data_IF_773433667507
#
_entry.id   IF_773433667507
#
_cell.length_a   1.000
_cell.length_b   1.000
_cell.length_c   1.000
_cell.angle_alpha   90.00
_cell.angle_beta   90.00
_cell.angle_gamma   90.00
#
_symmetry.space_group_name_H-M   'P 1'
#
loop_
_entity.id
_entity.type
_entity.pdbx_description
1 polymer ?
#
# COMPACT_ATOMS: atom_id res chain seq x y z
N UNK A 1 4.98 -24.34 31.93
CA UNK A 1 4.60 -23.14 32.05
C UNK A 1 3.06 -23.24 32.78
N UNK A 2 2.69 -22.53 33.73
CA UNK A 2 1.78 -22.04 33.95
C UNK A 2 0.58 -21.76 32.28
N UNK A 3 -0.47 -22.38 32.39
CA UNK A 3 -1.42 -22.78 31.60
C UNK A 3 -1.88 -21.00 31.76
N UNK A 4 -1.71 -20.22 31.15
CA UNK A 4 -2.33 -19.09 31.36
C UNK A 4 -3.83 -19.18 30.88
N UNK A 5 -4.70 -18.84 31.50
CA UNK A 5 -6.28 -18.73 31.57
C UNK A 5 -6.51 -17.27 30.63
N UNK A 6 -7.05 -17.34 29.54
CA UNK A 6 -7.51 -16.18 28.66
C UNK A 6 -8.97 -15.87 28.95
N UNK A 7 -8.85 -14.30 29.17
CA UNK A 7 -10.21 -13.82 29.11
C UNK A 7 -10.94 -12.96 27.76
N UNK A 8 -11.69 -12.81 27.78
CA UNK A 8 -11.99 -12.01 26.69
C UNK A 8 -11.83 -10.58 27.05
N UNK A 9 -10.86 -10.04 26.81
CA UNK A 9 -9.77 -8.57 26.73
C UNK A 9 -9.22 -8.35 25.65
N UNK A 10 -8.88 -6.96 25.20
CA UNK A 10 -8.20 -6.97 24.57
C UNK A 10 -6.60 -6.89 24.86
N UNK A 11 -6.18 -6.69 26.09
CA UNK A 11 -5.21 -7.24 25.92
C UNK A 11 -4.74 -9.06 25.89
N UNK A 12 -5.56 -9.73 26.39
CA UNK A 12 -5.34 -11.22 25.92
C UNK A 12 -5.40 -11.43 24.38
N UNK A 13 -6.60 -11.01 23.43
CA UNK A 13 -6.54 -10.84 22.29
C UNK A 13 -5.83 -10.40 21.35
N UNK A 14 -4.78 -9.37 21.68
CA UNK A 14 -4.05 -8.41 20.81
C UNK A 14 -2.77 -9.29 21.04
N UNK A 15 -2.54 -10.11 22.19
CA UNK A 15 -1.04 -11.03 22.56
C UNK A 15 -1.49 -12.76 21.71
N UNK A 16 -2.75 -12.95 21.42
CA UNK A 16 -2.98 -14.47 20.67
C UNK A 16 -2.88 -13.55 19.06
N UNK A 17 -3.40 -12.45 18.65
CA UNK A 17 -2.74 -12.14 17.18
C UNK A 17 -1.93 -11.80 16.98
N UNK A 18 -0.77 -11.39 17.71
CA UNK A 18 0.42 -10.77 17.72
C UNK A 18 1.46 -12.61 17.50
N UNK A 19 0.84 -12.95 18.12
CA UNK A 19 1.71 -14.69 17.63
C UNK A 19 1.59 -15.14 16.34
N UNK A 20 1.04 -14.80 15.82
CA UNK A 20 1.20 -14.32 14.13
C UNK A 20 1.67 -13.05 13.31
N UNK A 21 1.65 -12.03 14.10
CA UNK A 21 2.31 -11.20 13.39
C UNK A 21 4.13 -11.50 12.65
N UNK A 22 3.70 -11.33 11.41
CA UNK A 22 5.23 -11.18 10.99
C UNK A 22 5.34 -12.89 10.30
N UNK A 23 4.32 -13.69 10.53
CA UNK A 23 4.50 -14.88 9.76
C UNK A 23 3.68 -15.32 8.42
N UNK A 24 3.69 -15.24 7.45
CA UNK A 24 2.96 -15.31 6.43
C UNK A 24 2.08 -16.98 6.57
N UNK A 25 1.25 -17.20 7.02
CA UNK A 25 0.30 -18.24 7.11
C UNK A 25 0.22 -19.04 5.98
N UNK A 26 0.88 -20.06 5.91
CA UNK A 26 0.76 -21.28 4.41
C UNK A 26 -0.48 -22.24 5.05
N UNK A 27 -1.08 -22.41 3.86
CA UNK A 27 -2.26 -23.63 4.10
C UNK A 27 -1.57 -24.92 5.10
N UNK A 28 -2.06 -25.16 6.05
CA UNK A 28 -1.94 -26.62 6.25
C UNK A 28 -3.09 -27.42 6.84
N UNK A 29 -2.65 -28.64 6.89
CA UNK A 29 -3.90 -29.89 7.41
C UNK A 29 -4.11 -29.51 9.25
N UNK A 30 -4.90 -28.70 9.68
CA UNK A 30 -5.61 -28.62 10.81
C UNK A 30 -5.74 -30.02 11.94
N UNK A 31 -5.66 -29.55 13.44
CA UNK A 31 -5.67 -30.56 14.37
C UNK A 31 -7.38 -30.57 14.31
N UNK A 32 -7.46 -31.64 15.09
CA UNK A 32 -9.01 -31.83 15.62
C UNK A 32 -9.65 -31.15 16.17
N UNK A 33 -9.04 -30.74 16.71
CA UNK A 33 -8.67 -29.30 18.03
C UNK A 33 -9.26 -28.00 17.55
N UNK A 34 -8.74 -27.92 16.79
CA UNK A 34 -8.83 -26.68 15.78
C UNK A 34 -9.69 -26.55 14.63
N UNK A 35 -10.41 -27.77 14.38
CA UNK A 35 -11.30 -27.38 13.57
C UNK A 35 -12.53 -27.99 14.30
N UNK A 36 -12.80 -28.54 15.09
CA UNK A 36 -13.83 -28.65 16.11
C UNK A 36 -14.24 -26.94 16.83
N UNK A 37 -13.40 -26.03 17.09
CA UNK A 37 -12.82 -24.98 17.32
C UNK A 37 -13.54 -23.94 16.42
N UNK A 38 -13.14 -24.13 15.06
CA UNK A 38 -13.54 -23.36 13.89
C UNK A 38 -15.14 -23.77 13.82
N UNK A 39 -15.83 -24.85 13.74
CA UNK A 39 -16.80 -25.04 13.64
C UNK A 39 -17.94 -24.06 13.87
N UNK A 40 -18.06 -23.84 15.43
CA UNK A 40 -18.77 -23.00 16.02
C UNK A 40 -18.35 -21.54 15.74
N UNK A 41 -17.64 -21.16 15.05
CA UNK A 41 -17.25 -19.66 14.63
C UNK A 41 -17.82 -19.27 13.33
N UNK A 42 -17.73 -20.12 12.20
CA UNK A 42 -17.82 -20.79 10.95
C UNK A 42 -19.38 -20.33 11.00
N UNK A 43 -20.28 -21.45 11.60
CA UNK A 43 -21.58 -21.60 12.06
C UNK A 43 -21.94 -20.09 12.08
N UNK A 44 -21.25 -19.55 13.64
CA UNK A 44 -22.03 -18.21 13.96
C UNK A 44 -22.16 -16.94 12.76
N UNK A 45 -21.41 -17.15 11.65
CA UNK A 45 -20.91 -16.04 10.51
C UNK A 45 -21.71 -16.89 8.94
N UNK A 46 -22.38 -17.97 9.51
CA UNK A 46 -23.10 -18.70 8.08
C UNK A 46 -23.85 -18.00 6.97
N UNK A 47 -24.45 -16.94 7.67
CA UNK A 47 -25.47 -16.01 7.16
C UNK A 47 -25.25 -14.74 7.18
N UNK A 48 -24.15 -14.20 7.25
CA UNK A 48 -23.29 -13.17 7.02
C UNK A 48 -23.32 -13.45 5.36
N UNK A 49 -23.13 -12.49 4.49
CA UNK A 49 -23.45 -12.27 2.99
C UNK A 49 -22.00 -11.96 2.64
N UNK A 50 -21.15 -12.38 1.82
CA UNK A 50 -20.30 -12.05 0.80
C UNK A 50 -19.51 -10.96 0.71
N UNK A 51 -18.35 -10.41 1.10
CA UNK A 51 -18.01 -8.97 0.80
C UNK A 51 -18.01 -9.03 -1.22
N UNK A 52 -18.66 -7.80 -1.19
CA UNK A 52 -18.37 -7.37 -2.87
C UNK A 52 -16.86 -7.98 -3.92
N UNK A 53 -16.07 -7.97 -3.22
CA UNK A 53 -14.68 -8.15 -3.29
C UNK A 53 -14.19 -9.80 -3.85
N UNK A 54 -14.89 -9.84 -2.93
CA UNK A 54 -14.74 -11.87 -2.93
C UNK A 54 -15.60 -12.64 -1.73
N UNK A 55 -16.17 -13.35 -3.05
CA UNK A 55 -17.67 -13.74 -3.14
C UNK A 55 -17.26 -15.36 -1.67
N UNK A 56 -16.21 -15.64 -1.66
CA UNK A 56 -15.63 -16.63 -0.60
C UNK A 56 -15.40 -15.81 0.98
N UNK A 57 -15.27 -14.81 0.77
CA UNK A 57 -15.10 -13.65 2.28
C UNK A 57 -15.91 -13.34 2.41
N UNK A 58 -16.20 -13.40 3.87
CA UNK A 58 -17.26 -12.14 4.78
C UNK A 58 -16.51 -11.84 6.25
N UNK A 59 -16.58 -10.68 6.44
CA UNK A 59 -16.68 -10.18 8.05
C UNK A 59 -17.11 -9.67 8.58
N UNK A 60 -17.26 -9.05 9.34
CA UNK A 60 -17.72 -8.11 10.55
C UNK A 60 -17.21 -7.41 11.68
N UNK A 61 -17.06 -6.81 12.07
CA UNK A 61 -16.82 -5.59 13.29
C UNK A 61 -17.19 -6.30 14.25
N UNK A 62 -16.22 -6.35 15.34
CA UNK A 62 -16.62 -7.00 16.98
C UNK A 62 -15.79 -5.92 18.40
N UNK A 63 -16.25 -6.03 19.16
CA UNK A 63 -16.20 -5.56 20.20
C UNK A 63 -15.25 -6.34 21.62
N UNK A 64 -14.84 -5.68 21.87
CA UNK A 64 -14.19 -6.51 23.24
C UNK A 64 -13.68 -5.69 24.28
N UNK A 65 -14.02 -5.93 25.41
CA UNK A 65 -13.63 -4.78 26.68
C UNK A 65 -12.10 -4.44 26.65
N UNK A 66 -12.14 -3.52 26.96
CA UNK A 66 -10.67 -3.20 27.79
C UNK A 66 -9.87 -4.19 28.25
N UNK A 67 -10.16 -4.71 29.42
CA UNK A 67 -10.14 -5.40 30.32
C UNK A 67 -9.39 -4.17 31.39
N UNK A 68 -8.80 -4.58 32.56
CA UNK A 68 -7.79 -3.96 33.69
C UNK A 68 -6.77 -4.23 33.50
N UNK A 69 -5.76 -3.40 34.18
CA UNK A 69 -4.57 -2.93 34.24
C UNK A 69 -3.54 -4.57 34.07
N UNK A 70 -4.23 -4.96 34.97
CA UNK A 70 -3.57 -6.94 35.74
C UNK A 70 -3.89 -7.79 34.17
N UNK A 71 -4.83 -7.73 33.44
CA UNK A 71 -5.10 -8.95 32.14
C UNK A 71 -3.90 -7.89 30.80
N UNK A 72 -3.28 -6.86 31.11
CA UNK A 72 -2.29 -6.56 30.18
C UNK A 72 -0.46 -7.44 30.65
N UNK A 73 0.52 -7.17 30.48
CA UNK A 73 1.64 -7.33 30.75
C UNK A 73 2.17 -6.55 32.08
N UNK A 74 3.00 -6.86 33.17
CA UNK A 74 3.18 -6.74 34.22
C UNK A 74 4.01 -5.27 34.48
N UNK A 75 4.02 -4.55 35.41
CA UNK A 75 4.99 -3.57 35.59
C UNK A 75 6.29 -3.96 35.56
N UNK A 76 6.73 -5.18 36.36
CA UNK A 76 7.73 -5.77 36.39
C UNK A 76 8.58 -6.05 34.68
N UNK A 77 7.61 -7.05 34.06
CA UNK A 77 8.00 -6.78 32.45
C UNK A 77 8.38 -5.46 32.23
N UNK A 78 7.25 -4.27 32.04
CA UNK A 78 7.46 -3.16 31.51
C UNK A 78 9.08 -2.31 31.84
N UNK A 79 8.93 -2.54 33.02
CA UNK A 79 10.48 -2.30 33.45
C UNK A 79 11.57 -2.91 33.08
N UNK A 80 11.41 -3.98 32.84
CA UNK A 80 12.54 -4.93 32.44
C UNK A 80 12.71 -4.62 31.04
N UNK A 81 11.84 -4.05 30.37
CA UNK A 81 12.03 -4.16 28.87
C UNK A 81 12.64 -2.56 28.29
N UNK A 82 12.52 -1.58 29.66
CA UNK A 82 12.85 -0.09 29.78
C UNK A 82 11.98 0.87 29.51
N UNK A 83 10.74 0.24 29.05
CA UNK A 83 9.77 1.16 28.66
C UNK A 83 8.91 2.63 29.94
N UNK A 84 9.33 1.67 31.15
CA UNK A 84 8.78 2.92 32.14
C UNK A 84 9.54 2.42 33.59
N UNK A 85 9.71 3.51 34.15
CA UNK A 85 10.45 3.64 35.46
C UNK A 85 9.37 3.80 36.53
N UNK A 86 8.48 4.37 36.50
CA UNK A 86 7.48 4.48 37.46
C UNK A 86 5.95 3.40 37.71
N UNK A 87 5.40 3.49 38.23
CA UNK A 87 3.83 2.98 38.58
C UNK A 87 2.97 3.99 37.46
N UNK A 88 3.14 5.32 37.91
CA UNK A 88 2.04 6.13 36.83
C UNK A 88 2.65 6.01 35.48
N UNK A 89 3.87 5.84 35.26
CA UNK A 89 3.99 5.68 33.59
C UNK A 89 3.19 4.52 33.25
N UNK A 90 3.47 3.59 33.61
CA UNK A 90 3.01 2.03 33.79
C UNK A 90 1.07 2.08 33.26
N UNK A 91 0.84 2.82 34.04
CA UNK A 91 -0.53 3.29 33.58
C UNK A 91 -0.78 4.06 32.87
N UNK A 92 0.01 5.20 32.42
CA UNK A 92 0.08 5.99 31.43
C UNK A 92 -0.17 5.37 30.32
N UNK A 93 1.17 4.16 29.91
CA UNK A 93 1.22 3.57 28.72
C UNK A 93 0.19 2.23 28.41
N UNK A 94 -0.47 1.86 29.85
CA UNK A 94 -1.45 0.87 29.21
C UNK A 94 -2.60 1.00 28.72
N UNK A 95 -2.87 2.27 29.15
CA UNK A 95 -4.00 3.76 28.64
C UNK A 95 -3.55 4.23 27.04
N UNK A 96 -2.80 4.24 26.70
CA UNK A 96 -1.75 4.64 25.86
C UNK A 96 -2.13 3.39 24.73
N UNK A 97 -1.83 2.25 24.75
CA UNK A 97 -2.06 0.98 24.19
C UNK A 97 -3.81 0.76 24.11
N UNK A 98 -4.32 0.99 25.10
CA UNK A 98 -5.78 0.51 25.03
C UNK A 98 -6.79 2.11 25.45
N UNK A 99 -6.76 3.19 24.59
CA UNK A 99 -7.47 3.93 24.77
C UNK A 99 -9.07 4.40 24.98
N UNK A 100 -9.82 2.77 24.54
CA UNK A 100 -11.32 3.01 24.48
C UNK A 100 -11.18 2.30 25.17
N UNK A 101 -12.36 2.01 25.97
CA UNK A 101 -13.05 1.34 26.81
C UNK A 101 -13.36 -0.33 26.68
N UNK A 102 -14.00 -0.06 25.15
CA UNK A 102 -14.31 -1.17 24.10
C UNK A 102 -13.54 -1.09 22.72
N UNK A 103 -12.61 -2.18 22.42
CA UNK A 103 -11.91 -2.09 21.68
C UNK A 103 -12.70 -3.06 20.72
N UNK A 104 -12.02 -2.77 19.58
CA UNK A 104 -12.53 -2.84 18.34
C UNK A 104 -11.37 -3.77 17.41
N UNK A 105 -12.48 -4.86 16.68
CA UNK A 105 -11.66 -6.04 15.65
C UNK A 105 -12.55 -6.41 14.83
N UNK A 106 -11.90 -6.32 13.73
CA UNK A 106 -12.74 -7.03 12.31
C UNK A 106 -12.36 -8.38 12.22
N UNK A 107 -13.64 -9.61 12.41
CA UNK A 107 -13.23 -10.61 12.11
C UNK A 107 -13.46 -11.07 10.42
N UNK A 108 -12.62 -11.59 9.93
CA UNK A 108 -12.44 -12.14 8.51
C UNK A 108 -12.92 -13.57 8.61
N UNK A 109 -13.47 -14.23 8.23
CA UNK A 109 -13.62 -15.82 7.40
C UNK A 109 -13.39 -15.86 6.08
N UNK A 110 -12.61 -16.78 5.50
CA UNK A 110 -13.28 -17.41 4.19
C UNK A 110 -13.08 -18.26 4.22
N UNK A 111 -14.34 -19.29 3.16
CA UNK A 111 -14.50 -20.45 2.44
C UNK A 111 -14.57 -20.89 1.52
N UNK A 112 -13.54 -21.98 0.60
CA UNK A 112 -13.42 -21.92 -0.23
C UNK A 112 -15.12 -22.90 -1.09
N UNK A 113 -15.94 -21.96 -2.45
CA UNK A 113 -17.11 -22.84 -2.89
C UNK A 113 -17.34 -24.25 -2.54
N UNK A 114 -18.32 -25.31 -2.80
CA UNK A 114 -18.85 -26.33 -2.26
C UNK A 114 -17.99 -27.45 -3.31
N UNK A 115 -17.60 -26.91 -4.74
CA UNK A 115 -17.34 -27.03 -6.27
C UNK A 115 -15.73 -26.81 -6.22
N UNK A 116 -15.19 -26.14 -5.24
CA UNK A 116 -13.77 -25.26 -5.38
C UNK A 116 -12.81 -26.81 -5.05
N UNK A 117 -12.19 -27.12 -6.32
CA UNK A 117 -11.11 -28.20 -6.36
C UNK A 117 -9.98 -28.24 -4.99
N UNK A 118 -10.19 -27.21 -4.50
CA UNK A 118 -9.48 -26.96 -3.14
C UNK A 118 -10.52 -26.64 -1.67
N UNK A 119 -10.21 -27.66 -1.35
CA UNK A 119 -11.33 -27.17 0.75
C UNK A 119 -10.05 -26.24 1.33
N UNK A 120 -10.48 -25.43 1.89
CA UNK A 120 -9.96 -24.60 2.88
C UNK A 120 -10.86 -23.59 3.61
N UNK A 121 -10.23 -23.61 5.09
CA UNK A 121 -10.96 -22.25 5.65
C UNK A 121 -9.61 -21.31 6.23
N UNK A 122 -10.07 -19.88 6.28
CA UNK A 122 -9.30 -19.06 6.59
C UNK A 122 -9.95 -18.19 7.58
N UNK A 123 -9.22 -17.93 9.17
CA UNK A 123 -9.73 -17.05 9.75
C UNK A 123 -8.46 -15.74 9.89
N UNK A 124 -9.57 -14.36 9.53
CA UNK A 124 -8.34 -13.09 9.99
C UNK A 124 -8.74 -12.39 10.96
N UNK A 125 -7.87 -11.54 11.71
CA UNK A 125 -8.76 -10.61 12.48
C UNK A 125 -7.52 -9.60 12.52
N UNK A 126 -8.02 -8.28 12.50
CA UNK A 126 -7.82 -7.36 12.69
C UNK A 126 -8.23 -6.35 13.46
N UNK A 127 -6.88 -5.67 14.13
CA UNK A 127 -6.96 -4.86 15.56
C UNK A 127 -6.69 -3.64 15.08
N UNK A 128 -6.61 -2.26 15.51
CA UNK A 128 -6.02 -1.25 15.64
C UNK A 128 -4.69 -1.03 14.96
N UNK A 129 -3.48 -2.11 15.24
CA UNK A 129 -2.15 -2.15 15.00
C UNK A 129 -2.11 -2.85 13.98
N UNK A 130 -2.60 -3.99 13.50
CA UNK A 130 -2.33 -4.98 12.97
C UNK A 130 -3.59 -5.94 12.62
N UNK A 131 -3.38 -6.41 10.98
CA UNK A 131 -4.04 -7.22 10.02
C UNK A 131 -3.55 -8.98 9.38
N UNK A 132 -3.69 -9.81 10.62
CA UNK A 132 -3.28 -11.19 10.84
C UNK A 132 -3.89 -12.38 9.92
N UNK A 133 -3.61 -13.23 9.03
CA UNK A 133 -4.37 -14.33 8.99
C UNK A 133 -3.99 -14.95 9.97
N UNK A 134 -4.85 -15.72 10.89
CA UNK A 134 -4.82 -16.43 12.07
C UNK A 134 -4.74 -17.50 11.61
N UNK A 135 -5.63 -18.39 10.81
CA UNK A 135 -5.90 -19.65 10.29
C UNK A 135 -5.57 -19.63 8.93
N UNK A 136 -4.99 -20.64 8.20
CA UNK A 136 -5.01 -21.25 7.26
C UNK A 136 -5.34 -22.53 7.33
N UNK A 137 -6.40 -23.23 6.95
CA UNK A 137 -6.75 -24.54 7.16
C UNK A 137 -6.72 -24.97 5.57
N UNK A 138 -6.29 -26.49 5.39
CA UNK A 138 -6.16 -27.02 4.14
C UNK A 138 -6.70 -28.10 4.41
N UNK A 139 -7.79 -28.48 3.97
CA UNK A 139 -8.76 -29.47 4.42
C UNK A 139 -8.76 -30.56 3.02
N UNK A 140 -8.39 -30.52 2.10
CA UNK A 140 -8.20 -31.45 1.75
C UNK A 140 -7.56 -32.97 2.01
N UNK A 141 -6.60 -32.83 2.89
CA UNK A 141 -5.93 -33.88 3.80
C UNK A 141 -6.94 -34.32 4.64
N UNK A 142 -7.32 -33.81 5.35
CA UNK A 142 -8.33 -33.91 6.64
C UNK A 142 -8.36 -33.69 7.63
N UNK A 143 -8.31 -33.98 8.86
CA UNK A 143 -7.80 -33.57 10.22
C UNK A 143 -6.81 -34.18 11.10
N UNK A 144 -5.66 -33.60 11.53
CA UNK A 144 -4.89 -34.54 12.26
C UNK A 144 -4.81 -34.91 13.48
N UNK A 145 -4.53 -35.83 14.39
CA UNK A 145 -4.82 -36.05 15.83
C UNK A 145 -4.57 -34.89 16.51
N UNK A 146 -3.22 -34.50 16.50
CA UNK A 146 -2.12 -33.88 17.25
C UNK A 146 -2.06 -32.08 16.89
N UNK A 147 -2.61 -30.93 17.76
CA UNK A 147 -2.10 -29.89 17.80
C UNK A 147 -0.54 -29.58 17.80
N UNK A 148 -0.58 -28.41 17.11
CA UNK A 148 0.65 -28.04 16.87
C UNK A 148 0.82 -26.71 17.95
N UNK A 149 1.81 -25.99 17.89
CA UNK A 149 2.48 -25.12 19.18
C UNK A 149 1.96 -23.62 19.22
N UNK A 150 1.09 -23.34 16.95
CA UNK A 150 0.90 -22.34 16.52
C UNK A 150 -0.67 -22.47 16.49
N UNK A 151 -1.16 -24.01 16.85
CA UNK A 151 -2.56 -24.07 17.03
C UNK A 151 -3.19 -23.70 18.43
N UNK A 152 -2.51 -23.31 19.47
CA UNK A 152 -2.87 -23.53 20.77
C UNK A 152 -3.51 -22.07 20.78
N UNK A 153 -2.63 -21.05 20.73
CA UNK A 153 -3.35 -19.70 20.10
C UNK A 153 -4.27 -18.93 19.54
N UNK A 154 -4.54 -20.05 18.22
CA UNK A 154 -5.51 -19.58 17.39
C UNK A 154 -6.62 -20.88 17.96
N UNK A 155 -6.86 -21.31 18.49
CA UNK A 155 -7.96 -22.32 19.28
C UNK A 155 -8.36 -21.46 20.15
N UNK A 156 -7.22 -21.41 21.43
CA UNK A 156 -7.90 -19.78 22.11
C UNK A 156 -8.78 -18.75 21.83
N UNK A 157 -7.67 -18.39 20.74
CA UNK A 157 -8.84 -17.27 19.68
C UNK A 157 -9.61 -17.26 19.21
N UNK A 158 -10.33 -18.49 18.78
CA UNK A 158 -11.44 -19.19 18.05
C UNK A 158 -12.74 -18.83 19.78
N UNK A 159 -12.20 -19.26 20.58
CA UNK A 159 -13.09 -19.67 22.04
C UNK A 159 -13.93 -18.52 22.57
N UNK A 160 -12.37 -17.14 22.17
CA UNK A 160 -12.67 -15.78 23.06
C UNK A 160 -13.73 -15.08 21.56
N UNK A 161 -13.33 -14.93 20.23
CA UNK A 161 -13.87 -14.47 19.43
C UNK A 161 -15.13 -14.74 19.30
N UNK A 162 -16.39 -16.44 19.24
CA UNK A 162 -17.72 -16.93 19.42
C UNK A 162 -18.65 -16.17 19.84
N UNK A 163 -18.22 -15.34 21.37
CA UNK A 163 -19.19 -15.00 21.58
C UNK A 163 -19.47 -12.96 21.58
N UNK A 164 -18.29 -12.57 21.12
CA UNK A 164 -18.31 -11.25 20.31
C UNK A 164 -18.75 -11.34 18.84
N UNK A 165 -18.65 -12.50 18.28
CA UNK A 165 -18.90 -12.50 16.61
C UNK A 165 -20.68 -12.75 17.17
N UNK A 166 -20.96 -13.74 17.85
CA UNK A 166 -22.52 -13.71 18.33
C UNK A 166 -23.16 -13.01 18.55
N UNK A 167 -22.94 -11.82 19.27
CA UNK A 167 -23.48 -10.57 19.27
C UNK A 167 -23.68 -9.64 18.21
N UNK A 168 -22.58 -9.22 17.50
CA UNK A 168 -22.46 -8.71 16.41
C UNK A 168 -23.36 -9.21 15.66
N UNK A 169 -23.51 -10.50 15.45
CA UNK A 169 -24.41 -11.15 14.36
C UNK A 169 -25.87 -11.16 14.88
N UNK A 170 -26.51 -11.19 15.99
CA UNK A 170 -27.49 -10.62 16.59
C UNK A 170 -27.79 -9.37 16.63
N UNK A 171 -27.20 -8.18 16.48
CA UNK A 171 -27.10 -7.19 16.47
C UNK A 171 -27.59 -6.68 15.01
N UNK A 172 -27.17 -7.29 13.79
CA UNK A 172 -27.28 -7.54 12.37
C UNK A 172 -28.35 -8.21 11.99
N UNK A 173 -29.05 -9.29 12.74
CA UNK A 173 -30.06 -10.13 12.63
C UNK A 173 -31.55 -8.96 12.96
N UNK A 174 -30.96 -8.01 13.76
CA UNK A 174 -32.11 -7.01 14.58
C UNK A 174 -32.08 -5.67 13.54
N UNK A 175 -31.03 -5.72 13.11
CA UNK A 175 -30.80 -4.30 12.11
C UNK A 175 -30.72 -3.24 12.52
N UNK A 176 -29.99 -3.48 13.84
CA UNK A 176 -29.45 -2.11 14.74
C UNK A 176 -27.33 -2.16 14.67
N UNK A 177 -27.47 -2.70 14.14
CA UNK A 177 -25.60 -3.66 13.85
C UNK A 177 -25.15 -1.93 12.69
N UNK A 178 -25.50 -1.97 11.63
CA UNK A 178 -24.94 -1.05 10.86
C UNK A 178 -24.72 0.69 11.32
N UNK A 179 -25.58 0.77 11.93
CA UNK A 179 -25.74 2.11 12.54
C UNK A 179 -25.24 2.12 13.78
N UNK A 180 -24.92 1.48 14.49
CA UNK A 180 -24.57 1.11 15.59
C UNK A 180 -22.62 1.33 15.13
N UNK A 181 -22.50 0.59 13.86
CA UNK A 181 -20.56 0.54 13.77
C UNK A 181 -20.50 2.21 13.03
N UNK A 182 -21.11 2.56 12.50
CA UNK A 182 -21.05 4.16 11.33
C UNK A 182 -21.48 4.53 12.78
N UNK A 183 -21.96 4.85 13.65
CA UNK A 183 -21.93 6.15 15.12
C UNK A 183 -20.71 5.66 16.03
N UNK A 184 -20.21 4.46 16.26
CA UNK A 184 -19.29 4.47 17.16
C UNK A 184 -17.53 3.64 16.59
N UNK A 185 -17.45 3.70 15.43
CA UNK A 185 -16.17 3.10 15.03
C UNK A 185 -15.07 4.38 15.19
N UNK A 186 -14.07 3.65 16.12
CA UNK A 186 -12.95 4.83 16.30
C UNK A 186 -12.32 5.35 14.91
N UNK A 187 -11.74 6.60 14.73
CA UNK A 187 -11.05 6.90 13.85
C UNK A 187 -10.05 6.07 13.53
N UNK A 188 -9.17 5.16 14.35
CA UNK A 188 -7.90 4.37 13.53
C UNK A 188 -8.16 3.37 13.01
N UNK A 189 -9.64 3.28 13.15
CA UNK A 189 -10.61 1.75 12.28
C UNK A 189 -11.04 2.63 10.84
N UNK A 190 -11.49 3.75 10.47
CA UNK A 190 -11.64 4.21 9.33
C UNK A 190 -10.98 4.78 8.13
N UNK A 191 -11.38 4.78 6.83
CA UNK A 191 -11.19 5.34 6.37
C UNK A 191 -11.46 7.21 6.11
N UNK A 192 -10.84 7.89 5.35
CA UNK A 192 -11.68 9.27 4.99
C UNK A 192 -10.54 10.05 3.70
N UNK A 193 -11.52 11.26 3.48
CA UNK A 193 -10.54 11.85 2.91
C UNK A 193 -10.42 13.50 3.92
N UNK A 194 -9.32 13.89 3.12
CA UNK A 194 -8.76 15.51 3.20
C UNK A 194 -8.28 16.61 2.75
N UNK A 195 -8.89 17.58 2.30
CA UNK A 195 -8.70 18.38 1.48
C UNK A 195 -7.18 18.96 1.58
N UNK A 196 -6.20 18.48 0.50
CA UNK A 196 -5.14 19.16 1.06
C UNK A 196 -4.82 20.70 1.28
N UNK A 197 -5.75 21.28 1.06
CA UNK A 197 -6.00 23.05 1.28
C UNK A 197 -5.58 22.87 2.44
N UNK A 198 -6.52 21.76 3.72
CA UNK A 198 -6.98 22.26 5.33
C UNK A 198 -5.75 21.73 5.34
N UNK A 199 -4.85 20.71 5.34
CA UNK A 199 -3.52 20.49 5.59
C UNK A 199 -2.53 21.51 5.95
N UNK A 200 -2.54 21.66 4.58
CA UNK A 200 -1.37 23.24 4.11
C UNK A 200 -1.63 24.38 5.15
N UNK A 201 -3.15 24.62 5.44
CA UNK A 201 -3.63 25.63 6.37
C UNK A 201 -3.24 25.70 7.47
N UNK A 202 -3.52 24.49 8.19
CA UNK A 202 -3.03 23.74 9.55
C UNK A 202 -1.59 23.37 9.66
N UNK A 203 -0.84 22.66 8.81
CA UNK A 203 0.85 23.08 8.64
C UNK A 203 1.07 23.33 7.62
N UNK A 204 1.61 25.01 7.46
CA UNK A 204 2.30 25.72 6.77
C UNK A 204 3.82 24.86 6.38
N UNK A 205 3.93 25.18 7.38
CA UNK A 205 5.86 24.11 7.55
C UNK A 205 5.66 22.55 6.56
N UNK A 206 4.94 22.02 6.31
CA UNK A 206 4.89 21.25 5.72
C UNK A 206 4.75 21.23 4.24
N UNK A 207 3.64 22.12 4.15
CA UNK A 207 3.63 22.72 2.33
C UNK A 207 5.14 22.94 2.08
N UNK A 208 5.91 23.59 2.88
CA UNK A 208 7.19 24.32 2.38
C UNK A 208 7.79 23.37 2.42
N UNK A 209 8.47 22.39 2.68
CA UNK A 209 9.16 21.38 3.08
C UNK A 209 8.72 20.17 1.74
N UNK A 210 7.54 20.29 1.79
CA UNK A 210 6.84 19.23 0.19
C UNK A 210 7.40 19.53 -1.35
N UNK A 211 7.95 20.95 -0.94
CA UNK A 211 8.22 21.74 -2.37
C UNK A 211 9.72 22.21 -2.23
N UNK A 212 10.60 22.19 -1.48
CA UNK A 212 11.78 22.57 -1.21
C UNK A 212 12.79 22.23 -2.17
N UNK A 213 13.25 23.47 -2.83
CA UNK A 213 14.24 23.65 -3.91
C UNK A 213 14.01 23.34 -5.34
N UNK A 214 12.36 23.68 -5.37
CA UNK A 214 11.31 23.76 -6.62
C UNK A 214 10.72 25.46 -5.91
N UNK A 215 11.16 25.96 -7.88
CA UNK A 215 11.19 27.42 -7.72
C UNK A 215 9.93 28.08 -8.31
N UNK A 216 9.14 28.75 -8.07
CA UNK A 216 7.79 29.37 -8.49
C UNK A 216 7.80 29.31 -10.33
N UNK A 217 8.53 29.69 -10.15
CA UNK A 217 9.05 29.76 -12.03
C UNK A 217 8.71 28.32 -12.81
N UNK A 218 9.68 27.57 -12.25
CA UNK A 218 9.88 26.09 -12.33
C UNK A 218 7.95 25.03 -12.57
N UNK A 219 7.71 25.88 -11.49
CA UNK A 219 5.95 25.09 -11.61
C UNK A 219 5.02 26.05 -11.70
N UNK A 220 5.12 27.17 -12.50
CA UNK A 220 4.86 27.98 -13.64
C UNK A 220 4.77 27.23 -14.67
N UNK A 221 6.06 26.71 -15.03
CA UNK A 221 6.42 26.14 -16.48
C UNK A 221 6.10 24.62 -16.43
N UNK A 222 5.78 23.96 -15.79
CA UNK A 222 5.32 22.67 -15.63
C UNK A 222 3.84 23.05 -15.60
N UNK A 223 2.97 23.80 -14.89
CA UNK A 223 2.04 23.71 -15.14
C UNK A 223 1.32 24.35 -16.60
N UNK A 224 2.22 25.05 -17.43
CA UNK A 224 2.26 25.22 -18.74
C UNK A 224 2.18 24.40 -19.81
N UNK A 225 3.13 23.25 -19.38
CA UNK A 225 3.12 21.90 -20.44
C UNK A 225 2.29 21.11 -20.03
N UNK A 226 2.24 20.82 -18.42
CA UNK A 226 0.41 19.46 -18.75
C UNK A 226 -0.67 20.54 -18.81
N UNK A 227 -0.97 21.91 -18.79
CA UNK A 227 -2.26 22.20 -19.08
C UNK A 227 -2.47 22.28 -20.67
N UNK A 228 -1.33 22.86 -21.34
CA UNK A 228 -1.18 22.73 -22.82
C UNK A 228 -1.23 21.15 -23.41
N UNK A 229 -1.32 20.22 -22.93
CA UNK A 229 -1.12 18.69 -23.23
C UNK A 229 0.39 18.46 -23.79
N UNK A 230 1.20 18.88 -23.24
CA UNK A 230 2.75 18.65 -23.87
C UNK A 230 3.26 17.22 -23.15
N UNK A 231 2.01 16.73 -22.43
CA UNK A 231 2.71 15.49 -21.02
C UNK A 231 1.64 14.47 -21.92
N UNK A 232 1.67 13.85 -23.41
CA UNK A 232 0.61 12.97 -23.78
C UNK A 232 1.17 12.30 -24.47
N UNK A 233 0.98 10.96 -24.69
CA UNK A 233 2.08 9.79 -24.61
C UNK A 233 1.80 9.94 -26.64
N UNK A 234 0.95 10.60 -26.80
CA UNK A 234 0.46 10.24 -28.59
C UNK A 234 0.94 11.36 -29.17
N UNK A 235 1.41 12.38 -28.76
CA UNK A 235 1.98 14.09 -29.11
C UNK A 235 3.30 14.25 -28.99
N UNK A 236 4.06 13.54 -27.89
CA UNK A 236 5.44 13.49 -27.94
C UNK A 236 6.29 12.76 -29.24
N UNK A 237 7.02 13.62 -29.35
CA UNK A 237 8.12 12.69 -30.35
C UNK A 237 8.85 10.94 -30.22
N UNK A 238 9.15 10.39 -30.91
CA UNK A 238 9.92 9.12 -30.49
C UNK A 238 11.15 9.08 -30.98
N UNK A 239 12.55 8.72 -30.47
CA UNK A 239 14.19 8.34 -30.72
C UNK A 239 13.60 7.22 -31.54
N UNK A 240 13.97 6.99 -32.90
CA UNK A 240 14.17 5.75 -33.83
C UNK A 240 15.06 4.83 -33.19
N UNK A 241 16.35 5.18 -32.57
CA UNK A 241 17.50 4.90 -32.26
C UNK A 241 17.72 5.10 -30.58
N UNK A 242 18.60 4.45 -30.03
CA UNK A 242 19.18 4.71 -28.65
C UNK A 242 20.33 4.32 -28.19
N UNK A 243 21.34 4.95 -27.72
CA UNK A 243 22.47 4.39 -27.42
C UNK A 243 22.59 4.65 -25.48
N UNK A 244 23.43 3.65 -25.21
CA UNK A 244 23.64 4.26 -23.53
C UNK A 244 24.22 5.39 -23.07
N UNK A 245 24.78 5.94 -24.09
CA UNK A 245 25.62 7.09 -24.03
C UNK A 245 24.22 8.60 -23.91
N UNK A 246 22.92 8.24 -25.13
CA UNK A 246 22.03 8.93 -24.68
C UNK A 246 21.56 9.11 -23.32
N UNK A 247 21.17 7.91 -23.14
CA UNK A 247 20.50 7.45 -22.22
C UNK A 247 21.49 8.31 -20.26
N UNK A 248 22.82 7.85 -20.48
CA UNK A 248 23.75 8.79 -19.54
C UNK A 248 23.43 10.23 -19.88
N UNK A 249 23.76 10.55 -20.95
CA UNK A 249 23.17 12.15 -20.74
C UNK A 249 22.04 12.75 -20.72
N UNK A 250 20.46 12.10 -21.15
CA UNK A 250 19.72 12.35 -20.21
C UNK A 250 19.74 12.42 -18.63
N UNK A 251 20.46 11.35 -17.83
CA UNK A 251 20.84 11.46 -16.36
C UNK A 251 21.20 12.68 -16.50
N UNK A 252 22.49 13.35 -17.00
CA UNK A 252 23.19 14.12 -16.73
C UNK A 252 22.60 15.79 -16.86
N UNK A 253 21.62 15.85 -17.09
CA UNK A 253 20.87 16.80 -17.39
C UNK A 253 20.01 16.82 -16.65
N UNK A 254 19.00 15.58 -15.62
CA UNK A 254 18.35 15.88 -14.64
C UNK A 254 19.77 16.01 -13.46
N UNK A 255 20.39 15.59 -13.68
CA UNK A 255 21.75 16.16 -12.01
C UNK A 255 21.92 17.18 -12.14
N UNK A 256 22.44 17.76 -13.21
CA UNK A 256 22.60 19.49 -13.43
C UNK A 256 21.15 19.66 -12.74
N UNK A 257 20.12 19.83 -13.78
CA UNK A 257 18.75 20.78 -13.23
C UNK A 257 18.39 20.21 -11.41
N UNK A 258 18.68 19.17 -10.44
CA UNK A 258 18.09 19.23 -9.56
C UNK A 258 20.24 19.60 -8.62
N UNK A 259 20.92 20.14 -8.82
CA UNK A 259 22.01 20.83 -8.54
C UNK A 259 22.78 19.70 -7.96
N UNK A 260 22.92 18.61 -8.80
CA UNK A 260 24.04 17.84 -8.17
C UNK A 260 25.28 18.35 -8.97
N UNK A 261 26.12 17.97 -8.01
CA UNK A 261 27.91 18.23 -8.70
C UNK A 261 27.92 17.55 -9.97
N UNK A 262 27.95 18.31 -10.83
CA UNK A 262 28.14 17.44 -12.40
C UNK A 262 29.65 18.01 -13.41
N UNK A 263 30.38 18.84 -12.57
CA UNK A 263 32.12 19.09 -12.99
C UNK A 263 32.58 18.56 -13.13
N UNK A 264 33.57 17.98 -14.60
CA UNK A 264 34.68 17.25 -14.41
C UNK A 264 34.72 15.65 -14.25
N UNK A 265 33.03 15.65 -14.51
CA UNK A 265 32.99 13.99 -14.39
C UNK A 265 32.17 13.84 -15.91
N UNK A 266 32.60 12.74 -16.50
CA UNK A 266 31.76 11.87 -18.16
C UNK A 266 29.86 11.13 -17.40
N UNK A 267 28.99 11.68 -18.60
CA UNK A 267 27.84 11.32 -18.35
C UNK A 267 27.44 9.74 -17.92
N UNK A 268 28.29 8.96 -17.80
CA UNK A 268 28.64 7.47 -17.34
C UNK A 268 29.00 7.80 -15.92
N UNK A 269 29.97 8.10 -15.23
CA UNK A 269 30.59 8.55 -14.02
C UNK A 269 29.24 9.04 -13.04
N UNK A 270 28.26 9.90 -13.86
CA UNK A 270 27.69 10.72 -12.94
C UNK A 270 26.51 9.60 -12.74
N UNK A 271 25.97 9.20 -13.98
CA UNK A 271 24.82 7.81 -13.69
C UNK A 271 25.49 6.97 -12.49
N UNK A 272 26.78 6.44 -12.46
CA UNK A 272 27.18 5.31 -11.47
C UNK A 272 28.00 6.29 -10.05
N UNK A 273 27.64 7.27 -10.14
CA UNK A 273 27.94 8.17 -9.22
C UNK A 273 26.20 8.58 -7.78
N UNK A 274 25.78 8.45 -8.61
CA UNK A 274 23.74 9.13 -8.46
C UNK A 274 22.83 8.18 -8.52
N UNK A 275 22.82 7.16 -9.22
CA UNK A 275 21.87 6.16 -9.70
C UNK A 275 21.81 5.15 -8.67
N UNK A 276 21.16 4.12 -8.89
CA UNK A 276 20.69 2.95 -7.42
C UNK A 276 21.67 1.95 -7.83
N UNK A 277 22.37 1.67 -8.46
CA UNK A 277 23.62 0.46 -9.03
C UNK A 277 23.17 -0.94 -9.08
N UNK A 278 21.84 -1.01 -9.30
CA UNK A 278 21.51 -2.27 -10.16
C UNK A 278 21.35 -2.41 -11.75
N UNK A 279 22.17 -1.92 -12.35
CA UNK A 279 21.64 -1.82 -13.61
C UNK A 279 21.61 -2.41 -14.56
N UNK A 280 21.18 -3.97 -14.31
CA UNK A 280 21.46 -5.26 -15.13
C UNK A 280 23.05 -5.33 -16.03
N UNK A 281 23.90 -4.55 -15.75
CA UNK A 281 24.80 -5.12 -17.02
C UNK A 281 25.15 -4.09 -17.66
N UNK A 282 24.27 -2.59 -17.87
CA UNK A 282 24.67 -1.95 -18.53
C UNK A 282 25.96 -1.06 -18.64
N UNK A 283 26.58 -0.99 -17.34
CA UNK A 283 27.87 -0.43 -17.72
C UNK A 283 29.10 -1.63 -17.25
N UNK A 284 28.61 -2.71 -16.64
CA UNK A 284 29.11 -3.24 -16.21
C UNK A 284 30.12 -3.15 -14.99
N UNK A 285 29.78 -2.38 -14.66
CA UNK A 285 30.15 -1.53 -12.77
C UNK A 285 29.49 -1.39 -12.38
N UNK A 286 27.91 -2.05 -12.42
CA UNK A 286 27.26 -2.43 -11.22
C UNK A 286 27.69 -3.05 -9.83
N UNK A 287 26.58 -3.25 -8.80
CA UNK A 287 27.14 -4.32 -7.65
C UNK A 287 26.80 -5.48 -7.88
N UNK A 288 27.40 -6.62 -7.46
CA UNK A 288 26.59 -8.07 -7.29
C UNK A 288 26.85 -8.67 -8.56
N UNK A 289 25.84 -9.38 -9.30
CA UNK A 289 25.38 -9.83 -10.58
C UNK A 289 25.43 -9.03 -11.86
N UNK A 290 25.27 -7.65 -11.76
CA UNK A 290 25.95 -6.33 -12.80
C UNK A 290 27.18 -6.29 -12.90
N UNK A 291 28.32 -6.86 -12.43
CA UNK A 291 29.87 -6.71 -12.44
C UNK A 291 29.71 -7.63 -13.87
N UNK A 292 30.68 -6.86 -14.87
CA UNK A 292 30.83 -7.65 -16.21
C UNK A 292 31.61 -6.69 -17.16
N UNK A 293 31.69 -6.98 -18.63
CA UNK A 293 32.10 -5.93 -19.91
C UNK A 293 31.53 -5.08 -20.49
N UNK A 294 30.05 -4.93 -19.35
CA UNK A 294 29.15 -3.91 -20.07
C UNK A 294 28.56 -3.71 -21.58
N UNK A 295 27.90 -3.13 -22.25
CA UNK A 295 27.59 -2.57 -23.68
C UNK A 295 28.79 -1.80 -23.68
N UNK A 296 28.47 -1.66 -25.32
CA UNK A 296 29.40 -0.71 -26.08
C UNK A 296 28.22 0.66 -26.45
N UNK A 297 28.85 1.94 -25.20
CA UNK A 297 28.15 2.95 -24.85
C UNK A 297 27.61 3.23 -26.27
N UNK A 298 27.89 3.89 -27.09
CA UNK A 298 28.02 4.40 -28.46
C UNK A 298 27.04 3.62 -29.74
N UNK A 299 26.89 2.34 -29.54
CA UNK A 299 26.41 0.98 -30.33
C UNK A 299 24.75 1.13 -30.43
N UNK A 300 24.07 1.33 -31.06
CA UNK A 300 22.60 1.38 -31.65
C UNK A 300 22.17 -0.15 -31.00
N UNK A 301 22.92 -1.27 -31.27
CA UNK A 301 22.54 -2.84 -31.65
C UNK A 301 22.88 -3.06 -30.56
N UNK A 302 24.00 -3.11 -29.60
CA UNK A 302 24.49 -2.81 -27.93
C UNK A 302 23.28 -3.00 -26.89
N UNK A 303 22.91 -1.80 -27.83
CA UNK A 303 21.77 -1.00 -26.61
C UNK A 303 20.33 -1.73 -27.06
N UNK A 304 19.94 -2.12 -28.15
CA UNK A 304 18.70 -2.61 -28.51
C UNK A 304 18.75 -4.16 -27.78
N UNK A 305 19.91 -5.04 -27.57
CA UNK A 305 19.98 -5.94 -27.54
C UNK A 305 20.04 -6.26 -26.25
N UNK A 306 20.76 -5.25 -24.94
CA UNK A 306 20.33 -5.32 -24.24
C UNK A 306 19.17 -5.00 -23.39
N UNK A 307 18.36 -3.77 -24.26
CA UNK A 307 17.07 -3.77 -23.92
C UNK A 307 16.23 -4.52 -23.89
N UNK A 308 15.77 -4.93 -24.89
CA UNK A 308 14.92 -6.05 -25.43
C UNK A 308 15.63 -7.55 -24.88
N UNK A 309 16.42 -7.86 -23.72
CA UNK A 309 16.64 -9.02 -23.22
C UNK A 309 16.02 -8.85 -22.04
N UNK A 310 16.35 -10.30 -21.34
CA UNK A 310 15.36 -10.75 -19.90
C UNK A 310 16.14 -10.49 -18.84
N UNK A 311 16.00 -9.43 -17.99
CA UNK A 311 16.79 -8.72 -16.98
C UNK A 311 16.41 -9.33 -15.67
N UNK A 312 17.06 -9.71 -14.76
CA UNK A 312 17.02 -10.47 -13.30
C UNK A 312 16.26 -9.46 -12.02
N UNK A 313 16.14 -8.21 -12.47
CA UNK A 313 15.13 -7.61 -11.63
C UNK A 313 15.94 -6.41 -10.72
N UNK A 314 16.62 -6.14 -11.69
CA UNK A 314 17.32 -4.65 -11.64
C UNK A 314 16.73 -4.01 -11.97
N UNK A 315 17.27 -2.45 -11.48
CA UNK A 315 16.34 -1.31 -11.39
C UNK A 315 17.35 -0.06 -12.15
N UNK A 316 17.84 -0.23 -13.43
CA UNK A 316 18.59 0.13 -14.32
C UNK A 316 18.33 2.17 -14.27
N UNK A 317 16.87 2.11 -14.18
CA UNK A 317 15.96 3.22 -14.30
C UNK A 317 16.24 4.24 -12.93
N UNK A 318 16.33 3.70 -11.94
CA UNK A 318 16.39 4.76 -10.27
C UNK A 318 17.86 5.08 -10.25
N UNK A 319 17.88 6.35 -11.02
CA UNK A 319 18.39 7.38 -11.06
C UNK A 319 18.71 8.84 -10.13
N UNK A 320 17.76 8.43 -9.25
CA UNK A 320 18.16 8.42 -7.40
C UNK A 320 17.45 7.73 -6.95
N UNK A 321 18.15 7.82 -6.11
CA UNK A 321 17.88 6.02 -5.39
C UNK A 321 17.15 6.42 -4.15
N UNK A 322 16.17 5.31 -3.68
CA UNK A 322 15.27 5.55 -2.65
C UNK A 322 14.56 4.08 -2.62
N UNK A 323 13.70 3.81 -0.93
CA UNK A 323 13.08 2.54 -0.96
C UNK A 323 11.97 2.41 -2.10
N UNK A 324 11.51 1.48 -2.26
CA UNK A 324 10.61 1.46 -3.30
C UNK A 324 9.16 2.31 -3.30
N UNK A 325 9.30 3.23 -2.48
CA UNK A 325 7.99 4.02 -2.67
C UNK A 325 8.87 5.84 -2.82
N UNK A 326 9.87 5.81 -2.63
CA UNK A 326 10.70 7.25 -2.08
C UNK A 326 12.11 7.32 -3.32
N UNK A 327 12.12 6.12 -4.58
CA UNK A 327 13.28 6.48 -5.85
C UNK A 327 12.45 7.32 -6.43
N UNK A 328 13.04 8.03 -7.34
CA UNK A 328 12.70 8.61 -8.51
C UNK A 328 13.51 8.02 -9.95
N UNK A 329 12.30 7.67 -10.86
CA UNK A 329 13.25 6.75 -12.06
C UNK A 329 12.94 7.31 -13.49
N UNK A 330 13.71 7.34 -14.06
CA UNK A 330 14.02 7.44 -15.57
C UNK A 330 14.34 6.60 -16.36
N UNK A 331 12.76 6.10 -16.19
CA UNK A 331 12.66 4.98 -17.43
C UNK A 331 12.47 4.95 -19.09
N UNK A 332 13.57 4.34 -19.78
CA UNK A 332 13.67 4.59 -21.26
C UNK A 332 11.80 3.55 -21.79
N UNK A 333 11.27 4.07 -22.25
CA UNK A 333 9.89 2.82 -22.80
C UNK A 333 10.28 3.11 -24.52
N UNK A 334 10.04 1.95 -24.77
CA UNK A 334 9.84 1.88 -26.30
C UNK A 334 8.11 1.21 -26.65
N UNK A 335 7.61 1.65 -27.35
CA UNK A 335 6.43 1.31 -27.63
C UNK A 335 5.79 -0.10 -28.40
N UNK A 336 6.66 -0.72 -29.06
CA UNK A 336 6.89 -1.87 -29.12
C UNK A 336 6.00 -2.98 -28.07
N UNK A 337 6.46 -3.21 -26.94
CA UNK A 337 6.11 -3.88 -26.42
C UNK A 337 4.98 -3.57 -25.66
N UNK A 338 4.51 -2.43 -25.39
CA UNK A 338 3.32 -1.76 -24.93
C UNK A 338 1.73 -2.20 -26.26
N UNK A 339 2.65 -1.90 -27.39
CA UNK A 339 1.32 -2.05 -28.58
C UNK A 339 0.89 -3.76 -28.98
N UNK A 340 1.46 -4.60 -28.75
CA UNK A 340 1.64 -5.66 -29.00
C UNK A 340 1.12 -6.52 -27.79
N UNK A 341 1.28 -5.63 -26.60
CA UNK A 341 0.13 -6.09 -25.37
C UNK A 341 -1.10 -5.66 -25.58
N UNK A 342 -1.07 -4.10 -26.01
CA UNK A 342 -2.92 -4.10 -26.25
C UNK A 342 -3.66 -4.88 -27.25
N UNK A 343 -2.53 -5.17 -28.49
CA UNK A 343 -3.14 -5.98 -29.41
C UNK A 343 -3.59 -7.65 -28.87
N UNK A 344 -3.16 -7.97 -28.05
CA UNK A 344 -2.96 -9.25 -27.47
C UNK A 344 -4.06 -9.49 -26.91
N UNK A 345 -4.32 -8.15 -25.85
CA UNK A 345 -5.44 -7.77 -25.13
C UNK A 345 -6.92 -7.33 -25.58
N UNK A 346 -6.81 -7.36 -27.13
CA UNK A 346 -8.00 -7.00 -27.83
C UNK A 346 -8.59 -5.86 -27.73
N UNK A 347 -7.98 -5.01 -26.87
CA UNK A 347 -7.65 -3.89 -26.77
C UNK A 347 -7.35 -2.44 -27.83
N UNK A 348 -6.78 -3.04 -28.86
CA UNK A 348 -6.37 -2.11 -29.72
C UNK A 348 -5.96 -3.01 -31.50
N UNK A 349 -6.54 -2.85 -32.48
CA UNK A 349 -6.49 -3.67 -33.58
C UNK A 349 -5.15 -3.88 -33.88
N UNK A 350 -4.61 -4.73 -34.96
CA UNK A 350 -3.29 -5.10 -35.65
C UNK A 350 -2.74 -3.46 -36.49
N UNK A 351 -3.97 -3.24 -37.37
CA UNK A 351 -4.22 -1.75 -38.35
C UNK A 351 -3.99 -0.60 -37.47
N UNK A 352 -4.58 -0.41 -36.18
CA UNK A 352 -4.37 0.96 -35.74
C UNK A 352 -2.99 0.15 -34.32
N UNK A 353 -2.38 -0.56 -34.41
CA UNK A 353 -0.96 -0.68 -34.25
C UNK A 353 0.25 -0.49 -35.15
N UNK A 354 -0.63 -0.57 -36.10
CA UNK A 354 0.65 -0.56 -37.60
C UNK A 354 0.69 1.01 -37.90
N UNK A 355 -0.08 1.15 -37.15
CA UNK A 355 -0.34 3.09 -37.54
C UNK A 355 0.45 4.32 -36.45
N UNK A 356 0.83 3.55 -35.30
CA UNK A 356 1.06 4.10 -34.32
C UNK A 356 2.28 4.34 -34.74
N UNK A 357 2.79 6.10 -34.09
CA UNK A 357 4.35 5.59 -33.85
C UNK A 357 5.21 5.00 -32.65
N UNK A 358 6.21 4.74 -33.49
CA UNK A 358 7.11 3.33 -32.90
C UNK A 358 8.41 3.60 -32.72
N UNK A 359 8.93 4.20 -31.32
CA UNK A 359 10.31 4.52 -30.95
C UNK A 359 10.68 4.18 -29.26
N UNK A 360 11.40 5.11 -28.83
CA UNK A 360 11.74 5.05 -27.63
C UNK A 360 11.83 6.57 -27.32
N UNK A 361 11.21 6.52 -25.82
CA UNK A 361 10.80 8.17 -25.07
C UNK A 361 11.31 7.94 -23.35
N UNK A 362 11.52 8.72 -23.00
CA UNK A 362 11.57 9.06 -21.41
C UNK A 362 10.26 8.95 -21.06
N UNK A 363 10.54 8.39 -19.60
CA UNK A 363 9.33 8.59 -18.62
C UNK A 363 10.00 8.66 -17.17
N UNK A 364 9.33 9.85 -16.35
CA UNK A 364 10.07 10.26 -15.21
C UNK A 364 9.06 9.52 -14.05
N UNK A 365 8.93 8.76 -13.29
CA UNK A 365 8.26 8.61 -12.01
C UNK A 365 8.68 9.13 -10.90
N UNK A 366 8.05 9.25 -9.91
CA UNK A 366 8.58 9.63 -8.64
C UNK A 366 7.70 10.83 -7.95
N UNK A 367 6.53 10.55 -8.19
CA UNK A 367 5.30 11.10 -7.35
C UNK A 367 5.04 11.60 -6.28
N UNK A 368 6.80 10.78 -5.27
CA UNK A 368 6.49 11.87 -3.22
C UNK A 368 8.39 12.68 -3.85
N UNK A 369 8.22 12.56 -5.06
CA UNK A 369 9.79 13.70 -5.24
C UNK A 369 9.58 14.62 -6.21
N UNK A 370 8.77 15.42 -5.71
CA UNK A 370 8.74 16.52 -7.24
C UNK A 370 9.40 17.83 -7.44
N UNK A 371 10.42 17.96 -6.81
CA UNK A 371 11.59 18.56 -6.61
C UNK A 371 12.36 17.83 -7.92
N UNK A 372 12.65 16.94 -7.97
CA UNK A 372 13.26 16.00 -8.54
C UNK A 372 12.55 15.60 -9.70
N UNK A 373 11.95 15.13 -9.66
CA UNK A 373 11.16 14.93 -10.69
C UNK A 373 10.59 15.85 -11.64
N UNK A 374 9.84 17.18 -11.03
CA UNK A 374 9.85 18.07 -12.06
C UNK A 374 10.98 19.00 -12.58
N UNK A 375 12.16 18.58 -11.73
CA UNK A 375 13.18 19.42 -12.58
C UNK A 375 13.85 18.36 -13.34
N UNK A 376 13.80 16.92 -13.63
CA UNK A 376 14.48 16.51 -14.41
C UNK A 376 13.64 16.48 -16.10
N UNK A 377 11.96 16.61 -15.49
CA UNK A 377 11.10 16.56 -16.47
C UNK A 377 11.37 17.85 -17.42
N UNK A 378 11.40 18.86 -16.78
CA UNK A 378 11.84 20.15 -17.36
C UNK A 378 13.11 20.04 -18.29
N UNK A 379 13.92 19.72 -17.64
CA UNK A 379 15.35 19.93 -18.05
C UNK A 379 15.54 19.04 -19.42
N UNK A 380 14.79 17.76 -19.78
CA UNK A 380 14.57 16.94 -21.07
C UNK A 380 13.70 17.72 -21.70
N UNK A 381 12.88 17.96 -21.19
CA UNK A 381 11.88 18.60 -22.37
C UNK A 381 12.21 19.90 -22.95
N UNK A 382 13.11 20.80 -22.11
CA UNK A 382 13.72 21.72 -22.75
C UNK A 382 15.06 21.44 -23.72
N UNK A 383 15.36 20.26 -23.75
CA UNK A 383 16.46 19.74 -24.23
C UNK A 383 16.17 18.96 -25.21
N UNK A 384 14.97 19.48 -25.88
CA UNK A 384 14.25 18.85 -26.84
C UNK A 384 13.63 16.95 -26.79
N UNK A 385 13.95 16.79 -25.64
CA UNK A 385 14.05 15.08 -25.42
C UNK A 385 12.13 14.69 -25.35
N UNK A 386 12.38 13.52 -26.09
CA UNK A 386 10.40 12.81 -26.12
C UNK A 386 10.63 12.52 -24.17
N UNK A 387 9.66 12.70 -23.61
CA UNK A 387 9.62 12.55 -22.11
C UNK A 387 8.20 13.12 -21.95
N UNK A 388 8.01 11.96 -20.83
CA UNK A 388 6.66 12.20 -20.09
C UNK A 388 7.26 11.98 -18.56
N UNK A 389 6.51 12.59 -17.72
CA UNK A 389 5.91 11.93 -16.46
C UNK A 389 4.68 11.61 -15.66
N UNK A 390 4.96 10.81 -15.29
CA UNK A 390 3.79 10.25 -14.76
C UNK A 390 3.18 10.96 -13.67
N UNK A 391 1.63 10.57 -13.08
CA UNK A 391 1.17 11.64 -12.02
C UNK A 391 0.80 12.51 -12.36
N UNK A 392 1.28 13.51 -13.31
CA UNK A 392 1.41 14.45 -13.93
C UNK A 392 0.21 15.67 -13.45
N UNK A 393 -1.09 15.08 -13.75
CA UNK A 393 -1.95 16.20 -13.23
C UNK A 393 -2.15 16.28 -11.47
N UNK A 394 -1.71 14.83 -11.32
CA UNK A 394 -1.92 15.13 -9.29
C UNK A 394 -0.49 15.49 -8.58
N UNK A 395 0.57 15.64 -9.29
CA UNK A 395 1.49 16.44 -8.66
C UNK A 395 1.17 17.72 -9.18
N UNK A 396 0.35 18.36 -10.11
CA UNK A 396 0.20 19.75 -10.47
C UNK A 396 -1.06 19.70 -9.46
N UNK A 397 -1.57 19.16 -9.22
CA UNK A 397 -3.00 19.19 -8.40
C UNK A 397 -2.24 19.54 -6.35
N UNK A 398 -1.15 19.12 -6.34
CA UNK A 398 -0.72 19.21 -4.66
C UNK A 398 0.07 20.68 -4.78
N UNK A 399 0.68 21.43 -5.79
CA UNK A 399 0.78 22.53 -6.04
C UNK A 399 -0.37 23.73 -5.97
N UNK A 400 -1.80 23.33 -6.47
CA UNK A 400 -2.77 24.32 -5.97
C UNK A 400 -3.79 23.74 -4.94
N UNK A 401 -3.37 22.58 -4.29
CA UNK A 401 -3.54 22.37 -2.58
C UNK A 401 -5.45 21.45 -3.30
N UNK A 402 -5.17 21.21 -4.58
CA UNK A 402 -7.39 21.16 -5.00
C UNK A 402 -7.23 19.70 -4.81
N UNK A 403 -6.47 18.38 -5.01
CA UNK A 403 -6.54 17.53 -4.35
C UNK A 403 -6.74 17.08 -2.96
N UNK A 404 -7.26 15.66 -2.84
CA UNK A 404 -7.62 15.11 -1.54
C UNK A 404 -6.02 14.21 -1.39
N UNK A 405 -6.10 14.00 0.24
CA UNK A 405 -5.32 13.03 0.75
C UNK A 405 -5.98 11.87 1.68
N UNK A 406 -5.52 10.87 1.25
CA UNK A 406 -6.56 9.73 1.85
C UNK A 406 -5.81 9.14 3.26
N UNK A 407 -7.08 9.69 3.70
CA UNK A 407 -7.02 9.33 5.40
C UNK A 407 -6.89 7.78 5.77
N UNK A 408 -6.49 6.38 5.80
CA UNK A 408 -6.43 5.19 5.84
C UNK A 408 -6.33 4.48 7.34
N UNK A 409 -7.31 3.49 7.86
CA UNK A 409 -6.87 2.55 8.70
C UNK A 409 -5.42 2.54 9.76
N UNK A 410 -5.20 2.83 10.99
CA UNK A 410 -3.73 2.40 11.49
C UNK A 410 -3.27 1.23 11.19
N UNK A 411 -3.68 0.22 11.07
CA UNK A 411 -3.29 -0.89 10.70
C UNK A 411 -3.06 -1.16 9.15
N UNK A 412 -3.18 -0.33 8.20
CA UNK A 412 -3.05 0.09 6.98
C UNK A 412 -1.81 0.87 7.12
N UNK A 413 -0.33 0.39 6.24
CA UNK A 413 0.56 1.20 6.15
C UNK A 413 -0.12 2.31 4.89
N UNK A 414 0.50 3.72 5.22
CA UNK A 414 0.03 4.73 3.99
C UNK A 414 0.41 4.80 2.73
N UNK A 415 0.23 3.73 2.14
CA UNK A 415 1.25 3.30 0.78
C UNK A 415 0.49 2.38 0.25
N UNK A 416 -0.19 3.14 -1.29
CA UNK A 416 -0.13 2.13 -2.43
C UNK A 416 -1.76 1.76 -2.28
N UNK A 417 -2.23 2.87 -1.15
CA UNK A 417 -3.62 2.69 -0.88
C UNK A 417 -4.92 2.97 -1.99
N UNK A 418 -4.72 3.69 -3.17
CA UNK A 418 -5.35 4.42 -4.21
C UNK A 418 -6.53 3.65 -4.03
N UNK A 419 -6.71 2.17 -4.41
CA UNK A 419 -8.13 1.63 -4.41
C UNK A 419 -9.03 1.84 -3.52
N UNK A 420 -8.25 2.23 -2.24
CA UNK A 420 -9.68 2.54 -0.86
C UNK A 420 -10.52 3.77 -1.47
N UNK A 421 -10.15 4.61 -1.93
CA UNK A 421 -11.04 5.87 -2.35
C UNK A 421 -11.81 5.89 -3.64
N UNK A 422 -13.37 6.31 -3.44
CA UNK A 422 -13.83 6.74 -4.70
C UNK A 422 -13.48 7.24 -5.67
N UNK A 423 -13.79 7.35 -6.80
CA UNK A 423 -13.49 7.75 -8.17
C UNK A 423 -13.97 9.22 -8.04
N UNK A 424 -14.69 9.14 -7.02
CA UNK A 424 -15.43 11.10 -6.51
C UNK A 424 -14.90 11.46 -6.31
N UNK A 425 -13.56 11.62 -5.35
CA UNK A 425 -12.44 11.93 -5.02
C UNK A 425 -11.42 12.22 -6.22
N UNK A 426 -11.23 11.80 -7.37
CA UNK A 426 -10.13 11.67 -8.04
C UNK A 426 -9.57 10.72 -8.10
N UNK A 427 -8.05 10.83 -8.22
CA UNK A 427 -6.86 10.20 -8.10
C UNK A 427 -5.87 10.26 -7.10
N UNK A 428 -6.71 9.68 -5.75
CA UNK A 428 -5.98 9.83 -4.18
C UNK A 428 -4.29 9.21 -4.13
N UNK A 429 -3.55 9.77 -3.90
CA UNK A 429 -1.87 9.50 -4.57
C UNK A 429 -1.11 9.85 -2.94
N UNK A 430 -2.03 10.44 -1.73
CA UNK A 430 -0.73 10.57 -0.40
C UNK A 430 -2.21 10.09 0.00
N UNK A 431 -1.52 9.50 1.26
CA UNK A 431 -2.40 8.67 2.16
C UNK A 431 -1.33 9.26 3.79
N UNK A 432 -1.98 9.22 4.96
CA UNK A 432 -2.30 9.50 5.91
C UNK A 432 -2.68 8.93 7.13
N UNK A 433 -1.91 8.88 7.97
CA UNK A 433 -2.77 8.37 9.33
C UNK A 433 -3.26 9.72 10.10
N UNK A 434 -4.25 9.77 10.42
CA UNK A 434 -4.67 11.11 11.76
C UNK A 434 -4.27 10.21 13.19
N UNK A 435 -3.66 10.99 13.59
CA UNK A 435 -3.48 10.76 15.66
C UNK A 435 -4.86 11.79 16.28
N UNK A 436 -4.80 11.49 17.56
CA UNK A 436 -5.79 12.36 18.27
C UNK A 436 -5.53 13.83 18.38
N UNK A 437 -4.24 14.31 18.56
CA UNK A 437 -3.73 15.61 18.71
C UNK A 437 -4.70 16.34 16.67
N UNK A 438 -4.11 15.78 15.74
CA UNK A 438 -4.82 16.09 14.17
C UNK A 438 -5.56 16.14 14.06
N UNK A 439 -7.12 15.07 14.61
CA UNK A 439 -8.46 15.92 14.78
C UNK A 439 -8.63 16.97 15.44
N UNK A 440 -7.85 17.27 16.50
CA UNK A 440 -8.17 18.91 16.74
C UNK A 440 -7.79 19.68 15.47
N UNK A 441 -6.41 19.62 14.86
CA UNK A 441 -6.27 20.57 13.75
C UNK A 441 -7.00 20.49 12.79
N UNK A 442 -7.55 19.12 12.03
CA UNK A 442 -8.48 19.15 11.29
C UNK A 442 -10.02 18.73 11.42
N UNK A 443 -10.57 18.91 12.26
CA UNK A 443 -11.77 18.59 12.76
C UNK A 443 -12.75 18.47 11.18
N UNK A 444 -12.89 19.86 10.97
CA UNK A 444 -14.09 19.53 10.80
C UNK A 444 -13.89 19.34 8.65
N UNK A 445 -12.43 19.67 8.36
CA UNK A 445 -12.33 19.18 7.06
C UNK A 445 -12.28 17.50 6.91
N UNK A 446 -12.39 17.08 7.49
CA UNK A 446 -11.81 15.47 7.35
C UNK A 446 -13.30 15.22 6.96
N UNK A 447 -13.48 14.11 5.73
CA UNK A 447 -14.82 13.33 5.18
C UNK A 447 -14.47 11.99 5.37
N UNK A 448 -15.30 11.73 6.72
CA UNK A 448 -14.89 10.30 7.14
C UNK A 448 -15.95 9.32 5.62
N UNK A 449 -14.89 8.30 4.88
CA UNK A 449 -16.47 7.49 4.34
C UNK A 449 -17.07 6.60 5.18
N UNK A 450 -17.99 6.07 4.64
CA UNK A 450 -18.91 5.13 5.39
C UNK A 450 -18.13 3.67 5.44
N UNK A 451 -18.65 2.75 6.28
CA UNK A 451 -18.15 1.58 6.05
C UNK A 451 -18.91 0.90 5.43
N UNK A 452 -18.29 -0.29 4.81
CA UNK A 452 -19.33 -1.34 3.87
C UNK A 452 -19.86 -1.95 4.98
N UNK A 453 -21.02 -1.58 4.93
CA UNK A 453 -22.59 -2.57 5.44
C UNK A 453 -22.26 -4.07 5.68
N UNK A 454 -22.17 -4.60 6.81
CA UNK A 454 -22.76 -6.27 6.88
C UNK A 454 -24.22 -6.22 6.32
N UNK A 455 -24.61 -7.49 5.49
CA UNK A 455 -25.42 -8.04 5.13
C UNK A 455 -26.12 -9.25 5.13
N UNK A 456 -27.18 -10.09 5.65
CA UNK A 456 -27.35 -11.03 5.82
C UNK A 456 -27.62 -11.86 4.48
N UNK A 457 -27.26 -13.07 4.11
CA UNK A 457 -27.42 -13.41 3.35
C UNK A 457 -29.11 -13.67 2.64
N UNK A 458 -29.35 -13.58 1.35
CA UNK A 458 -30.81 -13.22 0.81
C UNK A 458 -31.18 -11.92 0.90
N UNK A 459 -30.58 -10.47 0.75
CA UNK A 459 -30.88 -9.17 1.06
C UNK A 459 -30.04 -8.63 0.08
N UNK A 460 -29.34 -9.50 -1.14
CA UNK A 460 -28.18 -8.90 -1.79
C UNK A 460 -29.42 -8.71 -3.46
N UNK A 461 -30.54 -8.86 -3.31
CA UNK A 461 -31.35 -8.73 -4.57
C UNK A 461 -32.28 -7.07 -4.20
N UNK A 462 -32.18 -6.66 -3.67
CA UNK A 462 -32.63 -5.26 -3.52
C UNK A 462 -32.19 -3.44 -4.07
N UNK A 463 -30.61 -3.80 -4.01
CA UNK A 463 -29.50 -2.84 -4.10
C UNK A 463 -28.55 -2.15 -5.29
N UNK A 464 -29.38 -2.46 -6.36
CA UNK A 464 -28.62 -2.43 -7.59
C UNK A 464 -29.67 -2.26 -8.56
N UNK A 465 -29.89 -1.00 -9.20
CA UNK A 465 -30.04 -0.37 -10.22
C UNK A 465 -29.57 1.51 -10.46
#
# INVERSE_FOLDING_TARGET
MMQKEYKLTAPDMNRLIGCYSHEIQNPEQPSVALAETLDPLFKAMENLASSKENDEAKGIWVMVPRGEITDWRTYEEAQAYEEVESKKEYEELWQEYYPFEMEWYFVGISENKPDAKWKFRGLSVASREDHCLIVNANLNDGVREKTWYKEEPAIELCKLLLPAVENSMEMLRDGTYNGFVEKNLPYPYRTGVIKRSAVYAAEPDYKERQFEGLKPEQIQRYRNLITSGSNDELKIGRLEKMTANDFFRACELGYKAIGKKTEGFTPVQLYLRYADGRDEGLTGKGHGLNEGPGIAFDDPSAWEEWYFSSHGGGHPWEVVPGGNSTHMALFVRHDKHTLEWKVRLGEMTQEEADQHPVGFYYQITGKHRPMESVSFYLALHDAGLPVLISDAEEILARFDASDYIGIVPHAVTPKYCESMFPKQYGKVIDFMHVYQEDLEKYKNDIIWLPEDPAELKGNLLKGSK
#
